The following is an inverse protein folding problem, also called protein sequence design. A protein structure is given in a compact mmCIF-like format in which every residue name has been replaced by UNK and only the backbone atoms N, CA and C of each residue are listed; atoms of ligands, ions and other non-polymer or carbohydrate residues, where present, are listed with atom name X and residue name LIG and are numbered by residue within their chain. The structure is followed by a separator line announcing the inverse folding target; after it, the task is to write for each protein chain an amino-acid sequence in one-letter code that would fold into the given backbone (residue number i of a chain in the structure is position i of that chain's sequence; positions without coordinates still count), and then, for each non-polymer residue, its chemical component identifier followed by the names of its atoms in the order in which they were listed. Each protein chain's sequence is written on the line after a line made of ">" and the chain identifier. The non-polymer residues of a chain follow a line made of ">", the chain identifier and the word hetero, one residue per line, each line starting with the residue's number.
data_IF_786302405991
#
_entry.id   IF_786302405991
#
_cell.length_a   1.000
_cell.length_b   1.000
_cell.length_c   1.000
_cell.angle_alpha   90.00
_cell.angle_beta   90.00
_cell.angle_gamma   90.00
#
_symmetry.space_group_name_H-M   'P 1'
#
loop_
_entity.id
_entity.type
_entity.pdbx_description
1 polymer ?
#
# COMPACT_ATOMS: atom_id res chain seq x y z
N UNK A 1 -9.80 10.24 -14.20
CA UNK A 1 -9.86 11.23 -13.11
C UNK A 1 -9.42 10.07 -11.70
N UNK A 2 -8.78 11.10 -10.38
CA UNK A 2 -8.86 10.10 -9.39
C UNK A 2 -9.39 11.12 -8.22
N UNK A 3 -9.78 10.25 -7.09
CA UNK A 3 -10.01 11.10 -6.12
C UNK A 3 -8.93 11.24 -4.91
N UNK A 4 -9.01 12.72 -4.28
CA UNK A 4 -7.77 13.00 -3.43
C UNK A 4 -8.65 12.82 -2.00
N UNK A 5 -7.69 12.76 -1.28
CA UNK A 5 -7.89 12.34 0.60
C UNK A 5 -6.53 13.23 0.84
N UNK A 6 -7.30 13.79 2.01
CA UNK A 6 -5.98 14.84 2.41
C UNK A 6 -6.45 14.73 4.71
N UNK A 7 -5.35 14.00 4.91
CA UNK A 7 -5.33 13.72 6.67
C UNK A 7 -4.24 15.04 7.45
N UNK A 8 -4.62 16.50 7.84
CA UNK A 8 -3.74 17.17 8.40
C UNK A 8 -3.42 16.54 9.55
N UNK A 9 -1.89 17.11 10.16
CA UNK A 9 -1.24 16.42 11.32
C UNK A 9 -1.08 17.96 11.95
N UNK A 10 -0.61 19.00 11.56
CA UNK A 10 -0.25 19.92 12.01
C UNK A 10 -0.54 21.28 11.49
N UNK A 11 -0.97 22.03 11.90
CA UNK A 11 -1.31 23.45 11.56
C UNK A 11 0.31 24.17 11.07
N UNK A 12 0.38 24.51 9.61
CA UNK A 12 1.72 25.16 9.06
C UNK A 12 1.64 26.10 8.39
N UNK A 13 2.12 27.00 8.40
CA UNK A 13 2.38 28.45 7.32
C UNK A 13 0.99 28.94 7.01
N UNK A 14 -0.08 28.96 8.17
CA UNK A 14 -1.41 29.86 7.74
C UNK A 14 -2.34 28.72 7.41
N UNK A 15 -2.05 27.50 6.75
CA UNK A 15 -2.91 26.33 6.59
C UNK A 15 -2.34 24.90 7.42
N UNK A 16 -2.44 23.94 6.48
CA UNK A 16 -2.70 22.28 7.35
C UNK A 16 -1.48 21.92 6.38
N UNK A 17 -0.31 20.80 7.18
CA UNK A 17 0.45 19.91 6.61
C UNK A 17 0.16 18.51 7.15
N UNK A 18 0.18 17.97 6.47
CA UNK A 18 0.05 16.12 6.25
C UNK A 18 0.40 15.70 5.85
N UNK A 19 -0.85 14.53 5.04
CA UNK A 19 -0.71 13.24 4.33
C UNK A 19 -1.43 13.29 3.39
N UNK A 20 -1.48 13.37 2.21
CA UNK A 20 -2.48 12.84 1.17
C UNK A 20 -2.46 11.21 0.55
N UNK A 21 -3.44 11.04 0.13
CA UNK A 21 -4.25 9.76 -0.61
C UNK A 21 -4.51 10.24 -1.41
N UNK A 22 -4.23 9.15 -2.86
CA UNK A 22 -5.09 9.43 -4.09
C UNK A 22 -5.60 8.03 -4.67
N UNK A 23 -6.93 8.22 -4.82
CA UNK A 23 -7.16 6.51 -5.67
C UNK A 23 -7.97 6.69 -7.30
N UNK A 24 -7.98 5.63 -7.77
CA UNK A 24 -9.31 5.53 -8.57
C UNK A 24 -10.31 5.27 -8.34
N UNK A 25 -10.24 4.56 -7.49
CA UNK A 25 -11.86 3.97 -6.97
C UNK A 25 -11.66 4.31 -5.79
N UNK A 26 -13.40 5.20 -5.98
CA UNK A 26 -13.82 5.44 -3.62
C UNK A 26 -13.91 4.36 -2.91
N UNK A 27 -13.53 4.71 -1.78
CA UNK A 27 -13.41 3.44 -0.50
C UNK A 27 -14.61 3.83 -0.17
N UNK A 28 -15.08 2.44 0.11
CA UNK A 28 -16.10 2.06 1.11
C UNK A 28 -16.22 2.99 2.21
N UNK A 29 -15.18 3.06 2.96
CA UNK A 29 -15.16 3.59 4.64
C UNK A 29 -13.76 4.61 4.50
N UNK A 30 -13.14 5.79 5.40
CA UNK A 30 -12.25 5.94 5.42
C UNK A 30 -12.26 6.69 6.29
N UNK A 31 -11.07 6.45 7.30
CA UNK A 31 -10.95 6.69 8.63
C UNK A 31 -9.48 7.70 8.77
N UNK A 32 -9.41 8.35 9.75
CA UNK A 32 -7.94 9.24 9.78
C UNK A 32 -7.45 8.41 11.62
N UNK A 33 -6.01 8.66 11.73
CA UNK A 33 -6.06 8.22 13.28
C UNK A 33 -4.65 8.81 13.21
N UNK A 34 -4.82 9.75 13.90
CA UNK A 34 -4.09 10.53 14.96
C UNK A 34 -2.28 10.19 15.40
N UNK A 35 -1.37 9.69 15.28
CA UNK A 35 -0.35 9.19 15.68
C UNK A 35 0.50 10.20 16.18
N UNK A 36 1.58 9.39 17.16
CA UNK A 36 2.50 10.23 18.05
C UNK A 36 3.60 10.94 17.57
N UNK A 37 4.14 11.74 17.58
CA UNK A 37 5.44 12.31 17.26
C UNK A 37 5.60 13.53 17.62
N UNK A 38 6.70 13.57 18.25
CA UNK A 38 7.37 14.59 19.56
C UNK A 38 7.70 15.88 18.58
N UNK A 39 8.65 15.46 18.17
CA UNK A 39 9.26 16.68 17.04
C UNK A 39 7.66 17.23 15.77
N UNK A 40 6.52 16.48 16.00
CA UNK A 40 6.00 16.73 14.70
C UNK A 40 4.23 15.96 15.17
N UNK A 41 3.12 16.28 15.48
CA UNK A 41 2.53 15.17 15.27
C UNK A 41 2.14 14.75 13.96
N UNK A 42 2.28 13.32 13.87
CA UNK A 42 1.38 12.21 12.67
C UNK A 42 -0.22 12.05 12.78
N UNK A 43 -0.53 11.73 11.45
CA UNK A 43 -1.52 11.13 11.16
C UNK A 43 -1.05 9.77 10.21
N UNK A 44 -2.45 8.92 10.37
CA UNK A 44 -2.89 7.76 9.44
C UNK A 44 -3.81 7.81 8.60
N UNK A 45 -3.83 7.44 7.52
CA UNK A 45 -4.86 7.74 6.67
C UNK A 45 -5.52 5.72 6.54
N UNK A 46 -7.19 5.46 6.60
CA UNK A 46 -7.17 4.40 6.31
C UNK A 46 -8.31 4.29 5.07
N UNK A 47 -8.13 4.04 4.49
CA UNK A 47 -9.28 3.47 3.18
C UNK A 47 -9.27 1.99 2.86
N UNK A 48 -10.82 2.01 3.76
CA UNK A 48 -10.92 0.15 2.86
C UNK A 48 -12.04 0.53 1.88
N UNK A 49 -11.48 -0.68 1.07
CA UNK A 49 -12.13 -1.00 -0.74
C UNK A 49 -12.81 -1.90 -0.77
N UNK A 50 -13.67 -2.74 -1.33
CA UNK A 50 -14.18 -3.78 -1.24
C UNK A 50 -13.30 -5.30 -0.96
N UNK A 51 -12.46 -5.20 -1.98
CA UNK A 51 -11.25 -6.11 -1.63
C UNK A 51 -10.40 -6.37 -0.80
N UNK A 52 -9.95 -4.92 -0.09
CA UNK A 52 -8.49 -4.21 0.64
C UNK A 52 -8.82 -3.38 1.43
N UNK A 53 -7.79 -2.99 2.54
CA UNK A 53 -7.78 -1.68 2.78
C UNK A 53 -6.46 -1.54 2.67
N UNK A 54 -6.04 0.01 2.60
CA UNK A 54 -4.57 0.89 2.44
C UNK A 54 -4.77 1.71 3.35
N UNK A 55 -3.54 1.77 4.00
CA UNK A 55 -2.68 2.59 4.91
C UNK A 55 -2.03 3.33 4.49
N UNK A 56 -2.22 4.95 4.88
CA UNK A 56 -1.09 5.73 4.45
C UNK A 56 -0.42 6.54 5.33
N UNK A 57 0.59 6.53 5.74
CA UNK A 57 1.38 7.18 7.12
C UNK A 57 2.97 7.95 6.36
N UNK A 58 3.02 8.73 7.27
CA UNK A 58 4.45 9.49 7.69
C UNK A 58 4.58 9.09 8.93
N UNK A 59 5.47 8.71 9.11
CA UNK A 59 6.07 8.34 10.84
C UNK A 59 7.00 9.70 11.39
N UNK A 60 7.11 9.41 12.64
CA UNK A 60 7.84 10.07 13.79
C UNK A 60 9.28 9.68 13.51
N UNK A 61 10.34 10.74 13.70
CA UNK A 61 12.08 11.07 13.46
C UNK A 61 12.43 9.86 15.02
N UNK A 62 11.68 10.08 15.99
CA UNK A 62 11.66 9.11 17.04
C UNK A 62 11.49 8.01 17.03
N UNK A 63 11.68 6.75 17.10
CA UNK A 63 12.03 5.26 17.17
C UNK A 63 11.10 5.16 18.05
N UNK A 64 10.87 5.79 19.59
CA UNK A 64 10.20 5.58 20.49
C UNK A 64 8.78 5.79 20.38
N UNK A 65 8.37 7.11 18.98
CA UNK A 65 6.84 7.26 18.69
C UNK A 65 6.54 6.26 17.36
N UNK A 66 7.45 5.92 16.68
CA UNK A 66 7.60 5.01 15.72
C UNK A 66 6.98 3.60 16.29
N UNK A 67 7.15 3.64 17.43
CA UNK A 67 6.72 1.91 18.40
C UNK A 67 5.10 2.10 18.54
N UNK A 68 4.92 2.93 19.12
CA UNK A 68 3.86 2.90 19.64
C UNK A 68 2.69 3.73 18.48
N UNK A 69 2.59 4.55 17.45
CA UNK A 69 2.23 3.99 16.45
C UNK A 69 2.12 3.19 15.55
N UNK A 70 2.77 1.86 15.63
CA UNK A 70 2.99 0.44 14.79
C UNK A 70 1.57 0.23 15.99
N UNK A 71 1.97 0.08 17.41
CA UNK A 71 0.95 -0.25 18.07
C UNK A 71 -0.51 -0.13 17.95
N UNK A 72 -0.65 1.39 17.85
CA UNK A 72 -1.67 1.94 17.29
C UNK A 72 -2.22 1.22 16.38
N UNK A 73 -1.64 1.08 14.69
CA UNK A 73 -2.04 0.78 13.96
C UNK A 73 -2.33 -0.68 14.22
N UNK A 74 -1.96 -1.43 14.67
CA UNK A 74 -1.91 -3.07 14.59
C UNK A 74 -3.50 -2.74 15.63
N UNK A 75 -3.74 -2.08 16.29
CA UNK A 75 -4.98 -1.68 17.24
C UNK A 75 -6.32 -1.56 16.39
N UNK A 76 -5.61 -0.61 15.37
CA UNK A 76 -6.88 -0.06 15.02
C UNK A 76 -7.57 -1.07 13.60
N UNK A 77 -6.37 -2.02 12.91
CA UNK A 77 -6.78 -2.58 11.85
C UNK A 77 -7.12 -3.90 12.42
N UNK A 78 -7.18 -4.47 13.84
CA UNK A 78 -6.92 -6.12 14.22
C UNK A 78 -8.01 -6.58 13.63
N UNK A 79 -9.48 -5.74 13.49
CA UNK A 79 -10.45 -6.60 13.53
C UNK A 79 -10.49 -6.82 11.53
N UNK A 80 -9.46 -6.35 10.98
CA UNK A 80 -9.62 -6.53 9.56
C UNK A 80 -9.34 -8.00 8.79
N UNK A 81 -9.68 -8.77 8.44
CA UNK A 81 -9.97 -9.57 7.38
C UNK A 81 -9.07 -9.79 5.71
N UNK A 82 -9.53 -8.23 5.34
CA UNK A 82 -9.53 -7.84 3.99
C UNK A 82 -7.47 -7.95 3.93
N UNK A 83 -6.68 -8.47 2.65
CA UNK A 83 -5.48 -7.67 2.49
C UNK A 83 -5.64 -6.31 2.88
N UNK A 84 -4.67 -5.97 3.62
CA UNK A 84 -4.19 -4.88 4.67
C UNK A 84 -2.60 -4.39 4.09
N UNK A 85 -2.35 -3.30 3.25
CA UNK A 85 -1.62 -2.43 2.92
C UNK A 85 -1.11 -1.07 3.60
N UNK A 86 -0.08 -1.33 3.82
CA UNK A 86 0.58 0.07 5.06
C UNK A 86 1.75 0.82 4.26
N UNK A 87 1.58 2.09 3.63
CA UNK A 87 2.52 2.43 2.99
C UNK A 87 2.89 3.97 3.19
N UNK A 88 3.98 4.56 2.99
CA UNK A 88 4.57 5.78 3.28
C UNK A 88 5.87 5.67 3.84
N UNK A 89 6.86 6.86 4.24
CA UNK A 89 7.88 7.31 5.00
C UNK A 89 7.67 6.37 6.52
N UNK A 90 8.22 5.80 6.91
CA UNK A 90 8.76 5.09 8.23
C UNK A 90 9.95 5.71 8.91
N UNK A 91 11.15 6.72 8.31
CA UNK A 91 11.83 7.52 8.76
C UNK A 91 12.73 6.19 9.56
N UNK A 92 12.85 5.12 8.86
CA UNK A 92 13.39 3.81 9.65
C UNK A 92 14.25 3.50 8.38
N UNK A 93 15.42 2.87 8.69
CA UNK A 93 16.24 2.24 7.71
C UNK A 93 15.77 0.23 7.95
N UNK A 94 15.98 0.01 7.15
CA UNK A 94 15.76 -1.77 7.05
C UNK A 94 16.24 -2.53 8.09
N UNK A 95 17.18 -2.07 8.76
CA UNK A 95 18.19 -2.43 10.04
C UNK A 95 17.63 -2.19 11.32
N UNK A 96 16.94 -1.35 11.22
CA UNK A 96 16.45 -0.38 12.73
C UNK A 96 15.55 -1.49 13.67
N UNK A 97 15.70 -0.92 14.18
CA UNK A 97 14.86 -2.06 16.18
C UNK A 97 13.38 -1.44 15.31
N UNK A 98 12.72 -0.58 14.66
CA UNK A 98 11.32 -0.34 14.32
C UNK A 98 11.27 -1.28 12.77
N UNK A 99 11.71 -1.34 12.10
CA UNK A 99 11.63 -1.99 11.12
C UNK A 99 11.91 -3.25 11.71
N UNK A 100 12.42 -4.24 12.01
CA UNK A 100 12.31 -5.53 12.58
C UNK A 100 10.97 -5.66 13.32
N UNK A 101 11.05 -4.58 14.15
CA UNK A 101 9.62 -5.46 14.80
C UNK A 101 8.13 -4.76 14.40
N UNK A 102 7.98 -3.93 12.86
CA UNK A 102 7.12 -4.20 11.79
C UNK A 102 7.74 -4.95 11.16
N UNK A 103 8.56 -6.00 10.96
CA UNK A 103 8.49 -7.05 10.45
C UNK A 103 8.18 -8.44 11.02
N UNK A 104 7.79 -8.70 12.17
CA UNK A 104 6.89 -9.37 12.56
C UNK A 104 5.69 -9.67 12.51
N UNK A 105 5.03 -8.63 12.11
CA UNK A 105 3.05 -8.77 11.81
C UNK A 105 3.22 -8.39 10.19
N UNK A 106 4.20 -7.90 9.73
CA UNK A 106 3.89 -6.76 8.02
C UNK A 106 4.94 -8.12 7.37
N UNK A 107 4.64 -8.21 6.09
CA UNK A 107 5.79 -8.30 4.95
C UNK A 107 6.17 -7.12 4.18
N UNK A 108 7.26 -6.68 4.27
CA UNK A 108 7.85 -5.62 3.15
C UNK A 108 7.63 -6.06 1.60
N UNK A 109 6.80 -5.33 0.73
CA UNK A 109 6.53 -5.58 -0.16
C UNK A 109 7.88 -4.67 -1.33
N UNK A 110 7.88 -3.73 -1.17
CA UNK A 110 8.99 -2.92 -1.59
C UNK A 110 10.28 -3.35 -1.64
N UNK A 111 11.00 -2.71 -2.40
CA UNK A 111 12.57 -3.37 -2.58
C UNK A 111 13.41 -2.54 -1.22
N UNK A 112 13.57 -3.37 -0.17
CA UNK A 112 14.59 -2.45 1.01
C UNK A 112 15.91 -2.34 0.54
N UNK A 113 16.40 -2.83 -1.01
CA UNK A 113 18.24 -2.66 -0.97
C UNK A 113 17.87 -1.40 -1.88
N UNK A 114 16.86 -0.93 -2.70
CA UNK A 114 16.89 0.24 -3.74
C UNK A 114 16.56 1.67 -2.60
N UNK A 115 17.23 2.63 -2.36
CA UNK A 115 17.53 3.48 -1.67
C UNK A 115 16.73 4.61 -2.65
N UNK A 116 15.98 5.28 -1.49
CA UNK A 116 14.46 6.33 -1.63
C UNK A 116 14.50 7.36 -1.37
N UNK A 117 15.66 8.08 -0.58
CA UNK A 117 16.07 9.55 0.13
C UNK A 117 17.73 9.46 0.52
N UNK A 118 18.06 10.35 -0.10
CA UNK A 118 17.89 12.02 -0.77
C UNK A 118 17.39 11.39 -2.28
N UNK A 119 16.25 12.14 -2.83
CA UNK A 119 15.95 11.99 -4.41
C UNK A 119 16.95 11.88 -5.55
N UNK A 120 18.11 13.09 -5.06
CA UNK A 120 19.07 13.45 -6.20
C UNK A 120 19.98 12.59 -5.75
N UNK A 121 20.44 11.65 -4.98
CA UNK A 121 21.50 11.02 -4.65
C UNK A 121 21.12 10.05 -3.36
N UNK A 122 19.89 9.14 -3.64
CA UNK A 122 19.90 8.20 -2.80
C UNK A 122 20.79 7.55 -2.00
N UNK A 123 21.09 7.70 -0.69
CA UNK A 123 21.65 6.62 0.21
C UNK A 123 20.66 6.03 1.29
N UNK A 124 19.41 6.37 1.51
CA UNK A 124 18.80 5.44 2.93
C UNK A 124 17.21 5.19 1.95
N UNK A 125 16.91 4.18 2.72
CA UNK A 125 15.78 2.85 2.24
C UNK A 125 14.89 3.52 3.49
N UNK A 126 13.83 4.86 3.67
CA UNK A 126 12.97 5.19 4.61
C UNK A 126 11.55 4.90 4.34
N UNK A 127 11.32 4.88 3.23
CA UNK A 127 9.81 4.46 2.48
C UNK A 127 9.79 3.02 2.05
N UNK A 128 8.37 2.74 2.33
CA UNK A 128 8.02 1.48 2.22
C UNK A 128 6.64 0.91 2.13
N UNK A 129 6.37 -0.11 1.03
CA UNK A 129 4.85 -0.74 1.25
C UNK A 129 5.33 -2.25 1.93
N UNK A 130 4.06 -2.40 2.59
CA UNK A 130 4.36 -3.44 3.51
C UNK A 130 2.69 -4.08 3.56
N UNK A 131 2.66 -5.33 3.60
CA UNK A 131 0.89 -6.02 3.92
C UNK A 131 0.75 -6.47 5.10
N UNK A 132 0.27 -6.80 5.94
CA UNK A 132 -0.27 -7.40 7.51
C UNK A 132 -0.20 -8.78 6.61
N UNK A 133 0.81 -9.77 7.50
CA UNK A 133 1.06 -10.83 6.69
C UNK A 133 -0.38 -11.88 7.19
N UNK A 134 -0.96 -11.89 8.29
CA UNK A 134 -2.50 -12.96 8.38
C UNK A 134 -3.46 -12.43 7.29
N UNK A 135 -3.19 -11.52 6.70
CA UNK A 135 -4.41 -11.17 6.13
C UNK A 135 -3.68 -10.91 4.28
N UNK A 136 -2.16 -11.60 4.59
CA UNK A 136 -1.54 -11.77 2.81
C UNK A 136 -1.46 -12.96 1.72
N UNK A 137 -3.34 -12.97 1.86
CA UNK A 137 -3.36 -14.44 1.32
C UNK A 137 -3.96 -13.96 -0.32
N UNK A 138 -3.99 -14.57 -1.49
CA UNK A 138 -4.78 -14.21 -2.06
C UNK A 138 -4.09 -12.81 -3.37
N UNK A 139 -2.79 -12.34 -3.51
CA UNK A 139 -2.31 -11.80 -4.40
C UNK A 139 -0.79 -12.36 -4.64
N UNK A 140 0.00 -11.83 -5.63
CA UNK A 140 1.37 -12.28 -5.44
C UNK A 140 1.98 -10.79 -6.14
N UNK A 141 3.54 -10.12 -5.87
CA UNK A 141 3.66 -9.00 -6.29
C UNK A 141 4.34 -9.88 -7.32
N UNK A 142 4.09 -8.60 -8.64
CA UNK A 142 4.63 -8.42 -10.08
C UNK A 142 5.70 -8.11 -9.97
N UNK A 143 5.88 -6.69 -9.33
CA UNK A 143 7.04 -5.77 -9.68
C UNK A 143 6.75 -5.16 -8.52
N UNK A 144 8.23 -4.70 -8.47
CA UNK A 144 8.86 -4.00 -6.63
C UNK A 144 9.86 -2.88 -7.30
N UNK A 145 9.70 -2.01 -7.20
CA UNK A 145 10.75 -1.10 -7.85
C UNK A 145 10.90 0.92 -7.26
N UNK A 146 12.02 1.43 -7.08
CA UNK A 146 11.86 2.69 -6.57
C UNK A 146 12.11 3.43 -8.17
N UNK A 147 11.82 4.30 -8.06
CA UNK A 147 11.06 5.36 -9.70
C UNK A 147 12.48 6.14 -9.77
N UNK A 148 13.38 6.21 -11.01
CA UNK A 148 14.11 7.33 -10.45
C UNK A 148 13.68 8.58 -11.33
N UNK A 149 13.09 9.50 -9.94
CA UNK A 149 12.00 10.80 -10.18
C UNK A 149 13.17 11.52 -8.78
N UNK A 150 14.23 12.32 -9.56
CA UNK A 150 14.89 13.23 -8.44
C UNK A 150 14.40 14.46 -8.19
N UNK A 151 13.17 15.03 -8.88
CA UNK A 151 12.82 16.39 -8.89
C UNK A 151 11.49 16.48 -9.06
N UNK A 152 10.14 15.72 -8.22
CA UNK A 152 8.90 15.59 -8.43
C UNK A 152 8.74 15.57 -6.55
N UNK A 153 10.42 15.48 -5.57
CA UNK A 153 10.06 15.22 -4.08
C UNK A 153 11.28 15.19 -3.81
N UNK A 154 11.81 15.38 -2.51
CA UNK A 154 12.73 15.09 -1.56
C UNK A 154 13.36 13.66 -1.76
N UNK A 155 12.26 12.47 -1.59
CA UNK A 155 12.07 11.16 -1.58
C UNK A 155 11.48 10.72 -3.23
N UNK A 156 12.52 9.88 -3.16
CA UNK A 156 12.01 8.95 -5.08
C UNK A 156 11.22 8.40 -4.52
N UNK A 157 9.99 7.83 -5.25
CA UNK A 157 8.70 7.07 -5.24
C UNK A 157 8.74 5.72 -5.65
N UNK A 158 8.40 4.83 -5.02
CA UNK A 158 8.06 3.55 -4.81
C UNK A 158 7.06 3.01 -5.42
N UNK A 159 7.06 1.98 -6.30
CA UNK A 159 6.06 1.60 -7.13
C UNK A 159 6.10 -0.53 -6.76
N UNK A 160 5.25 -0.85 -6.23
CA UNK A 160 4.71 -2.19 -5.93
C UNK A 160 3.55 -2.33 -6.85
N UNK A 161 3.80 -3.30 -7.76
CA UNK A 161 2.73 -4.00 -8.77
C UNK A 161 2.05 -5.66 -7.89
N UNK A 162 0.93 -5.31 -7.60
CA UNK A 162 0.16 -6.70 -7.23
C UNK A 162 -0.92 -7.57 -8.25
N UNK A 163 -1.11 -8.54 -8.54
CA UNK A 163 -1.79 -9.36 -8.71
C UNK A 163 -2.76 -10.25 -7.87
N UNK A 164 -4.15 -9.84 -7.92
CA UNK A 164 -5.13 -10.95 -7.16
C UNK A 164 -5.21 -12.14 -7.93
N UNK A 165 -4.83 -13.43 -7.27
CA UNK A 165 -5.13 -14.42 -7.37
C UNK A 165 -6.74 -15.00 -7.90
N UNK A 166 -7.51 -14.31 -7.30
CA UNK A 166 -8.52 -14.54 -7.63
C UNK A 166 -9.44 -14.34 -8.86
N UNK A 167 -9.44 -12.94 -9.18
CA UNK A 167 -9.90 -12.74 -10.49
C UNK A 167 -9.61 -13.06 -11.96
N UNK A 168 -8.60 -14.24 -12.19
CA UNK A 168 -8.52 -15.29 -13.23
C UNK A 168 -9.50 -16.32 -13.19
N UNK A 169 -9.57 -16.97 -12.12
CA UNK A 169 -9.89 -18.30 -12.07
C UNK A 169 -11.82 -18.28 -11.80
N UNK A 170 -12.12 -16.92 -11.43
CA UNK A 170 -13.65 -16.92 -10.54
C UNK A 170 -14.49 -16.22 -12.56
N UNK A 171 -13.61 -16.27 -13.48
CA UNK A 171 -14.44 -15.70 -14.53
C UNK A 171 -15.28 -16.91 -15.49
N UNK A 172 -14.22 -17.96 -15.57
CA UNK A 172 -14.47 -18.76 -16.16
C UNK A 172 -14.11 -19.92 -15.82
N UNK A 173 -15.30 -21.24 -15.85
CA UNK A 173 -15.14 -22.02 -15.26
C UNK A 173 -14.00 -22.60 -16.01
N UNK A 174 -14.83 -23.02 -17.50
CA UNK A 174 -13.95 -23.25 -18.20
C UNK A 174 -13.59 -22.02 -19.36
N UNK A 175 -11.75 -22.02 -19.66
CA UNK A 175 -11.41 -21.56 -20.25
C UNK A 175 -12.03 -21.08 -21.81
N UNK A 176 -11.79 -19.95 -22.65
CA UNK A 176 -12.61 -20.20 -23.94
C UNK A 176 -11.48 -21.28 -24.68
N UNK A 177 -12.16 -22.07 -25.48
CA UNK A 177 -11.77 -23.18 -26.81
C UNK A 177 -12.37 -22.94 -27.82
N UNK A 178 -11.89 -23.34 -28.59
CA UNK A 178 -12.19 -23.64 -30.19
C UNK A 178 -12.53 -24.60 -30.64
N UNK A 179 -13.93 -24.40 -31.24
CA UNK A 179 -14.73 -26.00 -31.13
C UNK A 179 -15.33 -25.78 -32.70
N UNK A 180 -15.22 -26.93 -33.60
CA UNK A 180 -15.89 -27.17 -34.55
C UNK A 180 -15.75 -25.87 -36.14
N UNK A 181 -14.61 -25.80 -35.96
CA UNK A 181 -14.02 -25.09 -37.19
C UNK A 181 -15.04 -25.40 -38.83
N UNK A 182 -15.40 -24.64 -38.92
CA UNK A 182 -15.77 -24.86 -40.72
C UNK A 182 -15.21 -23.85 -41.15
N UNK A 183 -15.41 -23.76 -42.82
CA UNK A 183 -14.54 -22.93 -43.67
C UNK A 183 -15.08 -21.71 -43.41
N UNK A 184 -16.06 -21.14 -43.23
CA UNK A 184 -16.47 -19.87 -42.67
C UNK A 184 -16.68 -19.63 -41.29
N UNK A 185 -16.76 -20.30 -40.19
CA UNK A 185 -16.84 -19.62 -39.10
C UNK A 185 -16.29 -20.89 -38.06
N UNK A 186 -15.71 -20.45 -36.52
CA UNK A 186 -15.47 -21.00 -35.74
C UNK A 186 -16.48 -20.60 -34.57
N UNK A 187 -16.66 -22.01 -33.91
CA UNK A 187 -17.28 -21.62 -32.36
C UNK A 187 -16.60 -21.50 -31.02
N UNK A 188 -17.03 -20.20 -30.63
CA UNK A 188 -15.84 -19.87 -29.32
C UNK A 188 -16.75 -20.61 -28.09
N UNK A 189 -16.49 -21.95 -26.95
CA UNK A 189 -16.82 -21.79 -26.03
C UNK A 189 -16.48 -21.53 -24.91
N UNK A 190 -17.33 -21.30 -23.39
CA UNK A 190 -16.72 -20.98 -22.64
C UNK A 190 -18.05 -21.15 -21.74
N UNK A 191 -17.45 -21.27 -20.40
CA UNK A 191 -18.11 -21.70 -18.91
C UNK A 191 -18.20 -20.59 -17.90
N UNK A 192 -18.77 -19.63 -17.50
CA UNK A 192 -18.74 -18.85 -16.44
C UNK A 192 -18.94 -19.35 -14.77
N UNK A 193 -18.35 -18.64 -14.17
CA UNK A 193 -19.00 -19.37 -12.95
C UNK A 193 -20.17 -18.22 -11.90
N UNK A 194 -20.52 -17.17 -13.00
CA UNK A 194 -21.52 -16.32 -12.45
C UNK A 194 -22.23 -16.41 -13.74
N UNK A 195 -23.83 -16.36 -13.81
CA UNK A 195 -24.27 -15.95 -14.89
C UNK A 195 -24.59 -14.75 -15.54
#
# INVERSE_FOLDING_TARGET
>A
QMHGYFAPAIDYDGGKYGIGLLTKQLPLRLQTLPLPGREEARTLILAEFADYIYCCTHMSLTEEDRMKSLELVKAFTSSSTKPLFLAGDMNAEPESGFIKELQKDFQILSNPKQHTFPAPDPKETIDYIATLKQNAKGFAVISAKVINEPMASDHRPILVELRTAEKADKIFRMKPYLQNPVGNGITVMWETTVP
#
